data_IF_196413216251
#
_entry.id   IF_196413216251
#
_cell.length_a   1.000
_cell.length_b   1.000
_cell.length_c   1.000
_cell.angle_alpha   90.00
_cell.angle_beta   90.00
_cell.angle_gamma   90.00
#
_symmetry.space_group_name_H-M   'P 1'
#
loop_
_entity.id
_entity.type
_entity.pdbx_description
1 polymer ?
#
# COMPACT_ATOMS: atom_id res chain seq x y z
N UNK A 1 -14.55 22.18 -8.77
CA UNK A 1 -14.59 21.00 -9.06
C UNK A 1 -14.59 19.74 -8.20
N UNK A 2 -16.11 19.24 -8.97
CA UNK A 2 -15.81 17.66 -7.99
C UNK A 2 -14.55 16.88 -7.97
N UNK A 3 -14.12 16.61 -7.12
CA UNK A 3 -13.38 15.55 -6.65
C UNK A 3 -13.25 14.57 -7.22
N UNK A 4 -12.86 13.98 -8.66
CA UNK A 4 -13.02 12.43 -8.90
C UNK A 4 -11.97 11.81 -8.01
N UNK A 5 -12.92 11.24 -7.49
CA UNK A 5 -11.87 10.01 -6.10
C UNK A 5 -11.21 9.01 -7.64
N UNK A 6 -10.36 8.98 -7.26
CA UNK A 6 -9.52 7.86 -7.45
C UNK A 6 -9.84 6.37 -7.86
N UNK A 7 -9.00 5.79 -8.73
CA UNK A 7 -9.23 3.91 -8.87
C UNK A 7 -9.22 3.42 -7.95
N UNK A 8 -8.55 3.45 -7.11
CA UNK A 8 -7.52 3.00 -6.05
C UNK A 8 -8.85 3.57 -4.76
N UNK A 9 -9.35 4.49 -4.27
CA UNK A 9 -10.59 4.45 -3.11
C UNK A 9 -11.79 4.16 -3.62
N UNK A 10 -12.05 4.70 -4.94
CA UNK A 10 -13.19 4.19 -5.57
C UNK A 10 -13.38 2.38 -5.09
N UNK A 11 -12.43 1.45 -5.79
CA UNK A 11 -12.04 0.73 -5.40
C UNK A 11 -11.91 -0.10 -4.24
N UNK A 12 -11.89 0.97 -3.18
CA UNK A 12 -11.47 0.34 -1.88
C UNK A 12 -9.94 0.04 -1.73
N UNK A 13 -9.11 0.09 -2.63
CA UNK A 13 -7.85 -0.39 -3.10
C UNK A 13 -7.13 0.09 -3.02
N UNK A 14 -6.22 1.25 -1.68
CA UNK A 14 -5.71 2.47 -2.14
C UNK A 14 -4.18 2.03 -2.30
N UNK A 15 -4.05 0.45 -2.33
CA UNK A 15 -2.38 0.54 -3.13
C UNK A 15 -2.46 -0.26 -4.23
N UNK A 16 -3.79 0.12 -5.28
CA UNK A 16 -3.85 -0.29 -6.31
C UNK A 16 -3.20 -1.98 -6.95
N UNK A 17 -3.50 -2.66 -5.63
CA UNK A 17 -3.14 -3.98 -5.65
C UNK A 17 -3.91 -4.78 -7.01
N UNK A 18 -2.93 -5.25 -7.75
CA UNK A 18 -3.16 -6.09 -9.02
C UNK A 18 -4.30 -7.73 -8.63
N UNK A 19 -5.27 -8.31 -9.11
CA UNK A 19 -6.18 -8.64 -9.22
C UNK A 19 -5.15 -10.09 -9.05
N UNK A 20 -4.89 -10.99 -8.37
CA UNK A 20 -4.53 -12.69 -8.94
C UNK A 20 -5.58 -13.96 -7.92
N UNK A 21 -6.12 -14.56 -8.95
CA UNK A 21 -7.00 -15.64 -8.29
C UNK A 21 -6.48 -16.48 -7.48
N UNK A 22 -4.95 -16.40 -7.28
CA UNK A 22 -4.33 -17.18 -6.32
C UNK A 22 -4.05 -16.03 -4.89
N UNK A 23 -4.31 -15.14 -4.85
CA UNK A 23 -4.60 -14.46 -3.18
C UNK A 23 -6.12 -14.20 -3.23
N UNK A 24 -6.20 -15.07 -2.18
CA UNK A 24 -7.27 -14.82 -1.09
C UNK A 24 -7.67 -13.61 -0.11
N UNK A 25 -7.56 -12.77 -0.75
CA UNK A 25 -7.45 -11.19 0.50
C UNK A 25 -9.05 -11.44 1.68
N UNK A 26 -8.84 -11.45 2.19
CA UNK A 26 -9.95 -10.87 3.33
C UNK A 26 -10.74 -9.51 2.58
N UNK A 27 -11.80 -9.74 2.67
CA UNK A 27 -12.77 -8.69 1.65
C UNK A 27 -12.47 -9.12 0.45
N UNK A 28 -12.06 -8.93 0.09
CA UNK A 28 -11.62 -9.40 -1.54
C UNK A 28 -12.85 -10.03 -2.27
N UNK A 29 -13.73 -8.60 -2.90
CA UNK A 29 -14.82 -8.81 -3.73
C UNK A 29 -14.60 -9.79 -5.27
N UNK A 30 -15.43 -10.33 -5.56
CA UNK A 30 -15.81 -11.31 -6.68
C UNK A 30 -15.13 -10.32 -7.88
N UNK A 31 -14.46 -10.60 -8.86
CA UNK A 31 -13.70 -9.83 -10.55
C UNK A 31 -15.14 -9.73 -11.10
N UNK A 32 -15.00 -8.36 -11.46
CA UNK A 32 -16.45 -7.91 -12.42
C UNK A 32 -15.43 -7.05 -13.20
N UNK A 33 -14.72 -7.56 -14.62
CA UNK A 33 -14.42 -7.00 -15.64
C UNK A 33 -15.39 -5.64 -16.18
N UNK A 34 -16.44 -5.53 -15.69
CA UNK A 34 -17.74 -4.70 -16.18
C UNK A 34 -17.36 -3.21 -15.55
N UNK A 35 -16.56 -3.25 -14.27
CA UNK A 35 -16.15 -2.52 -13.46
C UNK A 35 -14.84 -2.14 -13.57
N UNK A 36 -13.98 -3.14 -12.85
CA UNK A 36 -12.72 -3.29 -12.72
C UNK A 36 -12.17 -4.51 -12.91
N UNK A 37 -11.23 -4.42 -14.52
CA UNK A 37 -10.46 -4.99 -15.40
C UNK A 37 -9.04 -5.87 -14.50
N UNK A 38 -8.39 -5.14 -13.97
CA UNK A 38 -7.43 -5.55 -13.45
C UNK A 38 -6.92 -5.18 -12.39
N UNK A 39 -7.71 -4.31 -11.52
CA UNK A 39 -7.22 -4.20 -9.66
C UNK A 39 -8.13 -5.21 -9.14
N UNK A 40 -7.12 -5.52 -7.91
CA UNK A 40 -8.30 -6.32 -6.46
C UNK A 40 -9.70 -5.08 -6.47
N UNK A 41 -10.31 -5.45 -6.08
CA UNK A 41 -11.84 -4.36 -5.33
C UNK A 41 -11.95 -5.13 -3.80
N UNK A 42 -12.23 -3.91 -2.77
CA UNK A 42 -12.74 -4.35 -1.20
C UNK A 42 -13.65 -3.97 -1.08
N UNK A 43 -14.55 -4.84 0.01
CA UNK A 43 -15.76 -4.53 0.43
C UNK A 43 -15.40 -3.12 1.48
N UNK A 44 -14.50 -2.79 2.29
CA UNK A 44 -13.98 -1.81 2.88
C UNK A 44 -12.71 -1.07 2.72
N UNK A 45 -12.14 0.27 3.24
CA UNK A 45 -10.98 0.70 2.74
C UNK A 45 -9.77 -0.12 3.65
N UNK A 46 -10.36 -0.60 4.93
CA UNK A 46 -9.74 -1.20 6.01
C UNK A 46 -8.80 -2.59 5.26
N UNK A 47 -9.73 -3.24 4.40
CA UNK A 47 -9.54 -4.39 4.22
C UNK A 47 -8.60 -4.16 2.68
N UNK A 48 -8.03 -3.08 1.90
CA UNK A 48 -7.37 -2.91 0.87
C UNK A 48 -6.05 -2.71 1.61
N UNK A 49 -6.27 -1.68 2.38
CA UNK A 49 -5.44 -1.06 3.48
C UNK A 49 -4.63 -2.57 4.21
N UNK A 50 -5.16 -3.66 4.84
CA UNK A 50 -5.00 -4.27 5.28
C UNK A 50 -4.20 -5.46 3.89
N UNK A 51 -4.52 -5.64 2.80
CA UNK A 51 -3.55 -6.17 1.93
C UNK A 51 -2.42 -5.81 1.75
N UNK A 52 -2.70 -4.42 1.40
CA UNK A 52 -1.20 -3.45 1.27
C UNK A 52 -0.37 -3.83 2.42
N UNK A 53 -0.61 -3.85 3.54
CA UNK A 53 0.00 -3.94 4.48
C UNK A 53 0.88 -5.82 4.87
N UNK A 54 0.15 -6.69 4.08
CA UNK A 54 0.15 -8.26 4.29
C UNK A 54 1.26 -7.89 2.88
N UNK A 55 1.34 -7.48 2.23
CA UNK A 55 2.27 -7.43 0.66
C UNK A 55 3.44 -6.97 0.98
N UNK A 56 3.52 -5.64 1.95
CA UNK A 56 4.83 -5.39 2.57
C UNK A 56 5.80 -6.44 3.38
N UNK A 57 4.39 -6.39 4.60
CA UNK A 57 5.27 -7.80 5.30
C UNK A 57 5.89 -9.31 4.78
N UNK A 58 4.86 -9.56 3.38
CA UNK A 58 5.75 -10.95 2.67
C UNK A 58 7.00 -9.86 2.27
N UNK A 59 7.31 -9.10 1.09
CA UNK A 59 8.46 -8.59 0.81
C UNK A 59 9.13 -8.46 1.91
N UNK A 60 9.12 -8.17 3.18
CA UNK A 60 10.39 -8.36 4.60
C UNK A 60 10.81 -9.74 4.48
N UNK A 61 9.38 -10.62 4.86
CA UNK A 61 9.84 -11.74 5.40
C UNK A 61 10.11 -12.95 4.63
N UNK A 62 9.53 -12.55 3.09
CA UNK A 62 9.80 -13.95 2.48
C UNK A 62 10.87 -13.56 1.25
N UNK A 63 10.99 -12.04 1.30
CA UNK A 63 11.85 -11.85 0.06
C UNK A 63 13.36 -11.07 0.61
N UNK A 64 12.98 -10.79 2.38
CA UNK A 64 14.52 -10.61 3.01
C UNK A 64 14.66 -8.65 2.55
N UNK A 65 13.56 -8.46 2.40
CA UNK A 65 13.89 -6.85 1.97
C UNK A 65 13.70 -5.99 3.36
N UNK A 66 14.89 -5.16 4.12
CA UNK A 66 15.46 -4.22 4.83
C UNK A 66 15.28 -2.91 4.78
N UNK A 67 15.30 -2.48 4.06
CA UNK A 67 15.19 -0.77 3.95
C UNK A 67 14.40 -0.51 2.95
N UNK A 68 13.50 1.38 3.15
CA UNK A 68 12.55 1.58 1.96
C UNK A 68 13.39 1.00 0.97
N UNK A 69 14.22 1.56 0.33
CA UNK A 69 14.89 1.89 -0.97
C UNK A 69 14.18 0.16 -1.04
N UNK A 70 14.78 -1.22 -0.79
CA UNK A 70 14.01 -2.39 -1.39
C UNK A 70 12.94 -2.38 -1.32
N UNK A 71 12.19 -2.40 -0.24
CA UNK A 71 10.55 -2.17 -0.45
C UNK A 71 9.65 -1.55 -1.44
N UNK A 72 10.27 -0.16 -1.63
CA UNK A 72 9.68 0.84 -2.71
C UNK A 72 10.16 0.45 -3.84
N UNK A 73 11.71 -0.15 -4.54
CA UNK A 73 11.66 -0.76 -5.53
C UNK A 73 11.38 -1.90 -5.59
N UNK A 74 10.94 -2.48 -4.95
CA UNK A 74 9.71 -3.59 -5.28
C UNK A 74 8.92 -3.46 -5.52
N UNK A 75 8.08 -2.76 -4.70
CA UNK A 75 6.82 -2.26 -5.01
C UNK A 75 6.48 -1.34 -6.47
N UNK A 76 7.21 -0.29 -6.44
CA UNK A 76 7.17 0.19 -7.94
C UNK A 76 8.13 0.50 -8.29
N UNK A 77 8.84 -0.43 -9.51
CA UNK A 77 10.15 -0.28 -10.06
C UNK A 77 10.37 0.89 -11.15
N UNK A 78 11.32 1.32 -11.47
CA UNK A 78 12.04 2.37 -11.87
C UNK A 78 11.64 2.84 -13.06
N UNK A 79 11.34 1.44 -13.74
CA UNK A 79 10.82 1.65 -15.31
C UNK A 79 9.60 2.08 -15.82
N UNK A 80 8.80 2.61 -14.92
CA UNK A 80 7.52 3.35 -14.64
C UNK A 80 7.22 4.50 -13.61
N UNK A 81 8.55 5.18 -13.01
CA UNK A 81 8.34 5.43 -11.95
C UNK A 81 9.84 6.33 -11.26
N UNK A 82 9.47 7.28 -10.69
CA UNK A 82 10.58 8.23 -10.21
C UNK A 82 10.72 7.33 -8.91
N UNK A 83 11.39 5.89 -8.77
CA UNK A 83 11.68 5.38 -7.72
C UNK A 83 12.59 6.48 -6.44
N UNK A 84 13.30 6.58 -7.23
CA UNK A 84 14.44 7.65 -6.10
C UNK A 84 13.28 8.39 -5.64
N UNK A 85 12.52 9.73 -6.00
CA UNK A 85 12.00 10.31 -5.18
C UNK A 85 10.80 9.46 -4.47
N UNK A 86 10.40 8.43 -5.05
CA UNK A 86 9.05 8.00 -3.74
C UNK A 86 10.01 7.25 -2.59
N UNK A 87 11.34 7.02 -2.64
CA UNK A 87 12.17 5.97 -1.79
C UNK A 87 12.50 7.48 -0.43
N UNK A 88 12.65 8.53 -1.20
CA UNK A 88 12.71 9.85 -0.53
C UNK A 88 11.04 10.07 0.23
N UNK A 89 10.25 10.16 -0.32
CA UNK A 89 8.88 10.43 0.14
C UNK A 89 8.47 9.51 1.36
N UNK A 90 8.65 8.02 1.11
CA UNK A 90 8.61 7.32 2.30
C UNK A 90 9.53 7.38 3.34
N UNK A 91 10.98 7.57 3.33
CA UNK A 91 11.75 7.73 3.83
C UNK A 91 11.44 9.23 5.21
N UNK A 92 10.79 10.21 4.44
CA UNK A 92 10.31 11.11 5.12
C UNK A 92 9.44 11.27 5.52
N UNK A 93 8.20 10.33 5.24
CA UNK A 93 7.20 10.05 6.23
C UNK A 93 7.19 9.12 7.33
N UNK A 94 8.50 8.06 7.53
CA UNK A 94 8.55 7.21 8.35
C UNK A 94 9.55 7.86 9.32
N UNK A 95 10.56 8.56 8.93
CA UNK A 95 11.61 9.66 9.60
C UNK A 95 12.97 8.44 9.76
N UNK A 96 12.64 7.28 8.79
CA UNK A 96 13.89 6.66 8.64
C UNK A 96 15.19 6.79 7.82
N UNK A 97 16.30 6.98 7.91
CA UNK A 97 17.38 7.58 7.76
C UNK A 97 17.52 6.50 6.06
N UNK A 98 18.09 7.11 5.23
CA UNK A 98 18.78 6.23 3.66
C UNK A 98 19.70 4.99 4.29
N UNK A 99 18.98 4.05 4.15
CA UNK A 99 19.77 2.65 3.81
C UNK A 99 19.79 1.95 5.13
N UNK A 100 18.83 2.69 6.75
CA UNK A 100 18.51 2.44 7.81
C UNK A 100 17.91 0.72 7.36
N UNK A 101 18.44 -0.40 8.02
CA UNK A 101 17.35 -1.57 8.27
C UNK A 101 15.82 -0.80 9.15
N UNK A 102 14.91 -1.43 8.54
CA UNK A 102 13.31 -1.43 9.24
C UNK A 102 12.92 -2.45 9.20
N UNK A 103 11.78 -2.22 10.36
CA UNK A 103 10.77 -3.22 10.77
C UNK A 103 9.41 -3.14 11.04
N UNK A 104 9.12 -3.25 9.56
CA UNK A 104 7.52 -3.32 9.57
C UNK A 104 6.37 -3.75 10.21
N UNK A 105 6.95 -5.12 11.22
CA UNK A 105 6.18 -5.72 12.21
C UNK A 105 5.27 -4.32 13.68
N UNK A 106 6.65 -3.36 13.27
CA UNK A 106 6.48 -1.65 14.61
C UNK A 106 5.12 -1.28 13.44
N UNK A 107 4.55 -0.96 14.10
CA UNK A 107 2.32 -0.55 13.81
C UNK A 107 3.20 1.05 13.21
N UNK A 108 3.78 1.68 13.98
CA UNK A 108 4.25 3.21 13.21
C UNK A 108 4.91 3.58 11.89
N UNK A 109 5.64 2.70 11.47
CA UNK A 109 6.62 2.21 10.70
C UNK A 109 5.45 1.47 9.23
N UNK A 110 5.16 0.80 9.88
CA UNK A 110 3.65 0.37 8.74
C UNK A 110 2.42 1.29 8.60
N UNK A 111 2.36 2.23 9.26
CA UNK A 111 1.45 3.17 9.07
C UNK A 111 2.33 4.20 8.15
N UNK A 112 3.22 4.57 8.06
CA UNK A 112 3.90 5.60 7.66
C UNK A 112 4.17 5.47 6.13
N UNK A 113 4.29 4.41 5.96
CA UNK A 113 4.96 3.25 4.52
C UNK A 113 3.17 3.46 3.78
N UNK A 114 2.21 2.74 4.59
CA UNK A 114 0.87 2.58 4.27
C UNK A 114 0.48 4.13 3.54
N UNK A 115 0.33 4.77 4.52
CA UNK A 115 0.86 6.37 4.21
C UNK A 115 0.91 7.01 2.87
N UNK A 116 2.29 6.88 3.03
CA UNK A 116 3.12 7.44 2.06
C UNK A 116 2.78 7.01 0.54
N UNK A 117 2.35 5.32 0.41
CA UNK A 117 2.41 4.64 -0.62
C UNK A 117 1.09 5.28 -1.70
N UNK A 118 -0.23 5.77 -0.22
CA UNK A 118 -1.48 5.63 -0.59
C UNK A 118 -1.55 7.14 -1.33
N UNK A 119 -0.80 7.67 -0.83
CA UNK A 119 -0.73 9.42 -0.91
C UNK A 119 -0.13 9.37 -2.69
N UNK A 120 0.94 8.74 -2.82
CA UNK A 120 1.62 8.51 -3.94
C UNK A 120 0.52 7.96 -4.97
N UNK A 121 0.11 7.07 -5.31
CA UNK A 121 -0.71 5.99 -5.78
C UNK A 121 -2.11 6.93 -6.28
N UNK A 122 -2.56 7.67 -5.26
CA UNK A 122 -3.88 8.27 -5.53
C UNK A 122 -3.99 9.97 -5.54
N UNK A 123 -2.95 10.01 -5.97
CA UNK A 123 -3.15 11.88 -6.23
C UNK A 123 -3.03 12.89 -5.10
N UNK A 124 -1.85 12.33 -3.76
CA UNK A 124 -2.39 12.91 -2.94
C UNK A 124 -3.73 12.48 -1.58
N UNK A 125 -4.32 11.74 -2.12
CA UNK A 125 -5.50 11.05 -1.19
C UNK A 125 -5.02 10.96 0.14
N UNK A 126 -5.79 11.30 1.21
CA UNK A 126 -5.59 10.75 2.58
C UNK A 126 -6.53 10.03 3.46
N UNK A 127 -6.61 8.98 4.07
CA UNK A 127 -7.67 8.60 4.71
C UNK A 127 -8.27 8.95 6.20
N UNK A 128 -8.94 9.31 6.72
CA UNK A 128 -9.15 9.27 8.01
C UNK A 128 -7.61 8.20 8.79
N UNK A 129 -7.40 9.46 9.94
CA UNK A 129 -6.02 8.20 10.99
C UNK A 129 -7.25 6.96 11.36
N UNK A 130 -7.86 6.87 11.44
CA UNK A 130 -8.64 5.67 12.08
C UNK A 130 -8.83 4.19 11.48
N UNK A 131 -9.10 4.84 9.69
CA UNK A 131 -9.47 3.68 9.09
C UNK A 131 -7.71 3.34 8.39
N UNK A 132 -6.88 3.88 8.41
CA UNK A 132 -5.80 3.68 8.57
C UNK A 132 -4.64 2.83 9.39
N UNK A 133 -4.84 3.23 10.66
CA UNK A 133 -4.86 2.52 11.67
C UNK A 133 -5.74 1.31 11.98
N UNK A 134 -6.41 0.98 11.60
CA UNK A 134 -7.52 -0.33 11.78
C UNK A 134 -6.77 -1.20 10.55
N UNK A 135 -6.56 -0.49 9.49
CA UNK A 135 -6.09 -1.36 8.14
C UNK A 135 -4.71 -2.03 8.62
N UNK A 136 -3.70 -1.35 9.16
CA UNK A 136 -2.59 -1.33 9.37
C UNK A 136 -2.67 -2.39 11.04
N UNK A 137 -3.44 -2.63 11.88
CA UNK A 137 -3.87 -3.44 13.34
C UNK A 137 -4.17 -4.37 12.60
N UNK A 138 -5.04 -5.01 11.28
CA UNK A 138 -5.74 -5.76 10.82
C UNK A 138 -4.23 -6.45 10.17
N UNK A 139 -3.94 -5.75 9.37
CA UNK A 139 -2.17 -6.37 8.61
C UNK A 139 -1.26 -7.09 9.87
N UNK A 140 -1.33 -6.13 10.48
CA UNK A 140 -0.42 -7.00 11.77
C UNK A 140 -1.08 -8.08 13.10
N UNK A 141 -2.07 -8.15 12.94
CA UNK A 141 -2.46 -9.24 13.45
C UNK A 141 -2.26 -11.11 12.84
#
# INVERSE_FOLDING_TARGET
>A
MPITETRGVRNRNPGNIDYNSANQWQGQLKPDPAIEKRFARFDTPENGIRALGKLLLTYQRKHGLKTVKAIISRWAPAVENDTAAYVRAVEASTGTAPGAEIDLTQAPLMRGFVKAIIHHENAGYAYPDAVLAEGVRRALA
#
